data_IF_800465707502
#
_entry.id   IF_800465707502
#
_cell.length_a   1.000
_cell.length_b   1.000
_cell.length_c   1.000
_cell.angle_alpha   90.00
_cell.angle_beta   90.00
_cell.angle_gamma   90.00
#
_symmetry.space_group_name_H-M   'P 1'
#
loop_
_entity.id
_entity.type
_entity.pdbx_description
1 polymer ?
#
# COMPACT_ATOMS: atom_id res chain seq x y z
N UNK A 1 25.34 -30.25 -7.18
CA UNK A 1 24.83 -30.16 -8.19
C UNK A 1 23.53 -29.32 -8.11
N UNK A 2 22.76 -28.45 -8.87
CA UNK A 2 21.88 -27.49 -8.71
C UNK A 2 21.09 -28.10 -8.04
N UNK A 3 20.58 -29.31 -8.85
CA UNK A 3 19.20 -29.98 -8.09
C UNK A 3 19.47 -30.67 -6.91
N UNK A 4 20.36 -30.48 -5.64
CA UNK A 4 20.43 -30.87 -4.14
C UNK A 4 20.57 -29.70 -3.79
N UNK A 5 20.72 -28.78 -4.14
CA UNK A 5 20.54 -27.24 -3.57
C UNK A 5 19.83 -27.20 -2.33
N UNK A 6 18.28 -27.64 -2.60
CA UNK A 6 16.90 -27.91 -2.28
C UNK A 6 17.18 -28.56 -0.51
N UNK A 7 17.59 -29.74 -1.25
CA UNK A 7 17.94 -30.66 -0.42
C UNK A 7 19.00 -29.84 0.84
N UNK A 8 19.78 -29.77 0.85
CA UNK A 8 21.06 -29.01 1.41
C UNK A 8 20.36 -27.99 2.51
N UNK A 9 19.32 -26.51 2.05
CA UNK A 9 18.87 -26.09 2.68
C UNK A 9 18.15 -26.36 3.63
N UNK A 10 16.97 -27.56 3.28
CA UNK A 10 16.23 -28.26 4.77
C UNK A 10 16.48 -27.63 5.96
N UNK A 11 17.96 -28.79 6.31
CA UNK A 11 18.08 -28.44 7.72
C UNK A 11 18.07 -27.55 8.57
N UNK A 12 18.59 -26.19 7.88
CA UNK A 12 19.03 -24.81 7.93
C UNK A 12 17.61 -23.73 8.13
N UNK A 13 16.04 -24.21 7.56
CA UNK A 13 15.16 -23.82 7.49
C UNK A 13 14.47 -23.51 9.10
N UNK A 14 14.28 -22.31 9.53
CA UNK A 14 13.14 -22.35 11.19
C UNK A 14 11.37 -23.07 10.52
N UNK A 15 11.33 -23.41 11.71
CA UNK A 15 10.45 -24.08 12.02
C UNK A 15 8.79 -23.77 10.91
N UNK A 16 8.70 -22.22 10.76
CA UNK A 16 7.74 -21.91 10.17
C UNK A 16 7.79 -22.28 8.62
N UNK A 17 9.43 -21.94 8.12
CA UNK A 17 9.73 -21.99 6.70
C UNK A 17 9.42 -23.96 6.44
N UNK A 18 10.50 -24.38 7.65
CA UNK A 18 10.36 -25.61 7.55
C UNK A 18 8.60 -26.81 6.95
N UNK A 19 7.74 -26.38 8.02
CA UNK A 19 6.29 -26.38 8.01
C UNK A 19 5.45 -26.05 6.56
N UNK A 20 5.90 -25.00 5.97
CA UNK A 20 5.31 -24.23 4.27
C UNK A 20 5.63 -25.48 3.37
N UNK A 21 7.52 -25.48 3.34
CA UNK A 21 7.97 -26.72 2.47
C UNK A 21 6.91 -27.85 2.70
N UNK A 22 7.21 -28.54 3.98
CA UNK A 22 6.55 -29.96 4.26
C UNK A 22 5.07 -29.80 3.80
N UNK A 23 4.00 -28.57 3.91
CA UNK A 23 2.74 -28.94 3.23
C UNK A 23 2.74 -28.85 1.56
N UNK A 24 3.94 -28.06 0.91
CA UNK A 24 4.20 -27.51 -0.61
C UNK A 24 4.36 -28.53 -1.44
N UNK A 25 5.41 -29.49 -1.02
CA UNK A 25 6.07 -30.16 -1.26
C UNK A 25 5.57 -31.88 -1.50
N UNK A 26 4.32 -31.97 -1.06
CA UNK A 26 3.91 -33.64 -1.80
C UNK A 26 5.19 -34.76 -1.08
N UNK A 27 5.58 -34.77 -0.62
CA UNK A 27 7.04 -35.60 -0.47
C UNK A 27 8.08 -35.34 -1.26
N UNK A 28 8.65 -35.25 -1.99
CA UNK A 28 9.19 -34.64 -3.58
C UNK A 28 10.29 -33.50 -2.35
N UNK A 29 11.96 -33.40 -2.65
CA UNK A 29 12.64 -32.40 -2.43
C UNK A 29 12.69 -31.61 -3.57
N UNK A 30 12.00 -29.93 -3.29
CA UNK A 30 12.07 -29.17 -3.92
C UNK A 30 13.17 -28.54 -4.46
N UNK A 31 13.74 -28.16 -6.01
CA UNK A 31 15.07 -27.37 -6.63
C UNK A 31 14.54 -26.32 -5.66
N UNK A 32 16.33 -25.47 -5.43
CA UNK A 32 16.47 -24.26 -4.63
C UNK A 32 15.57 -23.15 -5.26
N UNK A 33 15.02 -23.29 -6.40
CA UNK A 33 14.50 -22.26 -7.15
C UNK A 33 13.09 -22.50 -6.33
N UNK A 34 12.08 -23.26 -6.72
CA UNK A 34 11.02 -23.68 -6.39
C UNK A 34 10.72 -24.00 -4.77
N UNK A 35 11.67 -23.93 -3.96
CA UNK A 35 11.64 -23.85 -2.12
C UNK A 35 11.88 -22.45 -1.95
N UNK A 36 12.99 -21.59 -2.64
CA UNK A 36 12.59 -20.01 -2.48
C UNK A 36 11.15 -19.40 -2.56
N UNK A 37 10.75 -20.10 -3.80
CA UNK A 37 9.71 -18.97 -4.20
C UNK A 37 8.31 -19.72 -3.23
N UNK A 38 8.27 -20.58 -2.98
CA UNK A 38 7.25 -21.22 -2.14
C UNK A 38 7.80 -20.47 -0.56
N UNK A 39 8.43 -20.91 -0.32
CA UNK A 39 9.14 -19.89 1.29
C UNK A 39 8.59 -18.47 1.31
N UNK A 40 9.14 -17.80 0.08
CA UNK A 40 8.87 -15.61 -0.02
C UNK A 40 7.68 -16.06 -0.09
N UNK A 41 6.99 -16.92 -1.13
CA UNK A 41 5.47 -16.76 -1.14
C UNK A 41 4.70 -16.67 -0.39
N UNK A 42 4.92 -17.48 0.86
CA UNK A 42 3.82 -17.35 1.77
C UNK A 42 4.26 -16.70 3.31
N UNK A 43 6.00 -16.32 3.19
CA UNK A 43 6.36 -15.58 4.02
C UNK A 43 6.26 -13.71 3.90
N UNK A 44 6.41 -13.59 2.62
CA UNK A 44 6.06 -12.50 1.97
C UNK A 44 4.86 -11.42 3.13
N UNK A 45 5.06 -10.78 2.99
CA UNK A 45 4.65 -9.73 3.58
C UNK A 45 3.39 -8.83 2.21
N UNK A 46 2.15 -8.64 2.43
CA UNK A 46 1.34 -7.96 1.95
C UNK A 46 1.53 -6.15 1.60
N UNK A 47 1.44 -5.98 0.63
CA UNK A 47 2.36 -4.72 0.42
C UNK A 47 1.95 -3.57 1.41
N UNK A 48 0.36 -3.67 1.37
CA UNK A 48 0.11 -2.74 2.69
C UNK A 48 0.89 -3.03 4.34
N UNK A 49 1.13 -4.13 4.52
CA UNK A 49 2.03 -4.24 5.84
C UNK A 49 3.20 -3.74 5.44
N UNK A 50 4.11 -3.71 4.51
CA UNK A 50 5.21 -2.89 4.53
C UNK A 50 5.26 -1.56 4.45
N UNK A 51 3.89 -0.80 3.59
CA UNK A 51 3.72 0.27 3.52
C UNK A 51 3.58 0.56 5.32
N UNK A 52 2.69 0.35 6.16
CA UNK A 52 2.20 0.27 7.20
C UNK A 52 3.91 0.73 8.37
N UNK A 53 4.23 -0.51 8.12
CA UNK A 53 5.54 -0.61 8.73
C UNK A 53 6.43 0.34 8.72
N UNK A 54 6.58 0.89 7.14
CA UNK A 54 7.23 2.22 6.93
C UNK A 54 7.08 3.35 7.43
N UNK A 55 5.20 4.09 7.26
CA UNK A 55 5.28 4.47 8.40
C UNK A 55 4.97 5.24 9.81
N UNK A 56 5.06 3.41 10.29
CA UNK A 56 5.44 3.26 12.16
C UNK A 56 6.62 3.27 12.20
N UNK A 57 7.34 2.98 11.41
CA UNK A 57 9.06 2.69 12.09
C UNK A 57 9.91 3.94 12.43
N UNK A 58 10.55 3.47 13.91
CA UNK A 58 10.67 4.38 14.53
C UNK A 58 12.38 4.13 15.29
N UNK A 59 13.49 5.12 15.05
CA UNK A 59 14.77 4.49 15.34
C UNK A 59 14.91 3.72 17.02
N UNK A 60 15.37 2.28 17.20
CA UNK A 60 16.02 2.01 18.80
C UNK A 60 16.80 2.93 18.93
N UNK A 61 16.72 2.53 20.34
CA UNK A 61 18.17 3.08 20.57
C UNK A 61 19.58 2.35 21.09
N UNK A 62 19.61 1.31 20.47
CA UNK A 62 20.78 0.49 20.10
C UNK A 62 21.38 0.57 18.47
N UNK A 63 20.92 0.93 17.77
CA UNK A 63 21.08 1.43 16.00
C UNK A 63 21.20 2.59 16.00
N UNK A 64 22.36 2.54 15.19
CA UNK A 64 22.62 4.34 14.47
C UNK A 64 21.59 4.57 12.95
N UNK A 65 21.66 6.00 13.43
CA UNK A 65 21.23 6.58 11.87
C UNK A 65 20.87 5.96 10.67
N UNK A 66 22.16 5.28 10.50
CA UNK A 66 23.06 4.86 9.52
C UNK A 66 22.30 3.63 8.89
N UNK A 67 21.81 2.82 10.36
CA UNK A 67 21.40 1.55 10.13
C UNK A 67 19.66 1.60 9.81
N UNK A 68 19.20 3.01 10.63
CA UNK A 68 17.57 2.77 10.38
C UNK A 68 17.57 3.33 8.76
N UNK A 69 18.26 4.02 8.66
CA UNK A 69 18.29 4.78 7.41
C UNK A 69 18.31 3.33 6.24
N UNK A 70 18.93 2.82 6.26
CA UNK A 70 19.40 1.68 5.80
C UNK A 70 18.09 0.66 5.28
N UNK A 71 17.10 0.69 6.86
CA UNK A 71 15.91 -0.16 6.74
C UNK A 71 14.94 -0.01 6.33
N UNK A 72 15.18 1.77 6.41
CA UNK A 72 13.77 2.60 5.70
C UNK A 72 13.37 2.43 4.51
N UNK A 73 15.33 2.24 3.75
CA UNK A 73 15.32 2.30 2.30
C UNK A 73 14.98 0.91 1.81
N UNK A 74 15.24 -0.10 2.45
CA UNK A 74 15.30 -1.55 2.49
C UNK A 74 13.58 -1.74 2.35
N UNK A 75 12.54 -1.44 3.80
CA UNK A 75 11.50 -1.44 3.53
C UNK A 75 10.31 -0.95 2.23
N UNK A 76 10.46 0.11 2.37
CA UNK A 76 9.94 1.14 1.40
C UNK A 76 10.38 0.43 -0.50
N UNK A 77 12.09 0.17 -0.53
CA UNK A 77 11.98 -0.98 -1.73
C UNK A 77 11.47 -1.95 -1.78
N UNK A 78 11.16 -2.64 -0.77
CA UNK A 78 9.83 -3.98 -0.81
C UNK A 78 8.37 -3.46 -1.21
N UNK A 79 7.57 -2.39 -0.54
CA UNK A 79 7.11 -2.08 -0.62
C UNK A 79 7.08 -1.66 -2.37
N UNK A 80 7.81 -0.84 -2.95
CA UNK A 80 7.62 -0.39 -4.14
C UNK A 80 8.19 -2.44 -5.16
N UNK A 81 8.79 -2.62 -5.02
CA UNK A 81 8.41 -4.12 -5.41
C UNK A 81 7.34 -4.81 -5.50
N UNK A 82 6.40 -4.69 -4.32
CA UNK A 82 5.57 -5.31 -4.23
C UNK A 82 4.36 -4.77 -4.90
N UNK A 83 4.39 -3.55 -5.33
CA UNK A 83 3.35 -2.88 -6.21
C UNK A 83 3.92 -2.60 -7.63
N UNK A 84 4.96 -3.24 -8.19
CA UNK A 84 5.45 -3.73 -9.59
C UNK A 84 5.48 -1.74 -9.72
N UNK A 85 6.54 -1.28 -9.21
CA UNK A 85 6.87 0.15 -9.51
C UNK A 85 8.18 0.15 -10.30
N UNK A 86 8.07 0.36 -11.70
CA UNK A 86 9.09 0.18 -12.49
C UNK A 86 10.12 1.90 -13.14
N UNK A 87 9.32 2.50 -12.84
CA UNK A 87 9.18 4.24 -13.19
C UNK A 87 9.33 5.37 -12.51
N UNK A 88 9.71 6.67 -12.53
CA UNK A 88 9.66 7.17 -11.33
C UNK A 88 8.11 7.73 -11.75
N UNK A 89 7.83 7.81 -12.74
CA UNK A 89 6.13 7.71 -12.81
C UNK A 89 5.12 6.87 -11.85
N UNK A 90 5.24 5.74 -12.33
CA UNK A 90 5.07 4.58 -11.21
C UNK A 90 5.17 5.12 -10.09
N UNK A 91 6.34 5.35 -9.07
CA UNK A 91 6.19 5.62 -7.83
C UNK A 91 5.38 7.22 -7.61
N UNK A 92 5.51 7.88 -8.21
CA UNK A 92 4.46 9.31 -8.54
C UNK A 92 2.90 9.00 -8.41
N UNK A 93 2.53 8.22 -8.98
CA UNK A 93 1.44 7.85 -8.77
C UNK A 93 0.93 7.00 -7.84
N UNK A 94 1.62 6.16 -7.47
CA UNK A 94 1.90 5.34 -5.86
C UNK A 94 1.19 6.33 -4.97
N UNK A 95 2.25 7.17 -4.78
CA UNK A 95 2.57 8.00 -3.55
C UNK A 95 1.19 8.89 -3.94
N UNK A 96 0.76 9.25 -4.74
CA UNK A 96 -0.84 10.41 -5.42
C UNK A 96 -1.65 9.20 -4.76
N UNK A 97 -2.13 7.86 -5.24
CA UNK A 97 -2.82 7.33 -4.94
C UNK A 97 -3.32 7.12 -3.49
N UNK A 98 -2.21 6.55 -3.10
CA UNK A 98 -2.29 6.56 -1.43
C UNK A 98 -2.44 7.21 -0.50
N UNK A 99 -2.43 8.73 -0.88
CA UNK A 99 -2.48 9.97 -0.23
C UNK A 99 -4.20 10.93 -0.44
N UNK A 100 -4.53 9.95 -1.91
CA UNK A 100 -6.26 10.17 -1.85
C UNK A 100 -6.94 9.02 -1.17
N UNK A 101 -6.38 8.16 -1.09
CA UNK A 101 -6.88 6.50 -0.44
C UNK A 101 -7.00 7.54 1.28
N UNK A 102 -5.92 7.84 1.84
CA UNK A 102 -5.67 8.27 3.55
C UNK A 102 -6.71 9.89 3.25
N UNK A 103 -6.71 10.46 2.70
CA UNK A 103 -7.46 11.65 3.47
C UNK A 103 -8.98 11.45 2.94
N UNK A 104 -9.44 10.69 2.38
CA UNK A 104 -10.72 10.17 1.97
C UNK A 104 -11.61 9.66 3.40
N UNK A 105 -12.81 9.96 3.28
CA UNK A 105 -13.61 9.37 4.89
C UNK A 105 -13.69 7.89 4.54
N UNK A 106 -14.13 7.33 5.49
CA UNK A 106 -13.82 5.86 5.92
C UNK A 106 -14.75 4.93 4.94
N UNK A 107 -15.96 5.38 4.68
CA UNK A 107 -16.82 4.75 4.09
C UNK A 107 -16.22 4.75 2.30
N UNK A 108 -16.05 5.65 2.27
CA UNK A 108 -15.51 6.04 0.69
C UNK A 108 -14.23 5.17 0.33
N UNK A 109 -13.25 4.89 1.46
CA UNK A 109 -12.17 4.56 1.19
C UNK A 109 -12.32 2.77 1.86
N UNK A 110 -13.38 2.29 2.39
CA UNK A 110 -13.50 1.02 2.69
C UNK A 110 -13.98 0.93 1.03
N UNK A 111 -15.09 1.09 0.38
CA UNK A 111 -15.19 1.15 -0.90
C UNK A 111 -14.65 1.21 -1.99
N UNK A 112 -13.22 2.06 -1.96
CA UNK A 112 -12.23 1.87 -3.11
C UNK A 112 -11.30 1.22 -3.16
N UNK A 113 -10.76 0.21 -1.60
CA UNK A 113 -10.14 -1.04 -0.92
C UNK A 113 -10.84 -2.05 -1.58
N UNK A 114 -12.31 -2.16 -1.34
CA UNK A 114 -12.93 -3.51 -1.78
C UNK A 114 -12.64 -3.18 -3.64
N UNK A 115 -12.68 -2.31 -4.00
CA UNK A 115 -12.57 -2.31 -5.43
C UNK A 115 -11.13 -2.59 -6.12
N UNK A 116 -10.23 -2.50 -5.15
CA UNK A 116 -8.31 -2.11 -5.55
C UNK A 116 -8.45 -3.84 -5.23
N UNK A 117 -8.36 -4.88 -6.40
CA UNK A 117 -8.25 -6.40 -6.33
C UNK A 117 -6.99 -6.80 -6.55
N UNK A 118 -6.70 -6.78 -8.07
CA UNK A 118 -4.99 -7.93 -8.05
C UNK A 118 -4.40 -6.33 -7.70
N UNK A 119 -4.22 -5.01 -8.16
CA UNK A 119 -3.34 -4.14 -8.54
C UNK A 119 -3.64 -2.67 -7.99
N UNK A 120 -3.03 -2.23 -7.91
CA UNK A 120 -2.78 -1.09 -6.72
C UNK A 120 -3.60 -0.39 -8.27
N UNK A 121 -4.56 0.71 -7.54
CA UNK A 121 -5.20 1.51 -8.39
C UNK A 121 -4.87 2.97 -8.53
N UNK A 122 -4.87 3.58 -9.59
CA UNK A 122 -4.01 4.69 -10.21
C UNK A 122 -4.46 5.85 -9.80
N UNK A 123 -4.15 6.73 -9.19
CA UNK A 123 -5.05 8.43 -8.85
C UNK A 123 -6.24 8.50 -9.47
N UNK A 124 -6.34 8.55 -10.97
CA UNK A 124 -7.56 8.63 -11.57
C UNK A 124 -8.38 7.54 -11.43
N UNK A 125 -8.40 6.11 -11.06
CA UNK A 125 -9.19 4.91 -11.23
C UNK A 125 -9.96 4.99 -9.63
N UNK A 126 -8.48 6.09 -8.76
CA UNK A 126 -9.28 5.98 -7.35
C UNK A 126 -10.22 7.29 -7.13
N UNK A 127 -10.05 8.53 -7.56
CA UNK A 127 -11.09 9.13 -7.93
C UNK A 127 -12.12 9.40 -8.24
N UNK A 128 -12.60 8.26 -9.76
CA UNK A 128 -13.67 8.21 -10.46
C UNK A 128 -14.04 6.73 -9.69
N UNK A 129 -13.64 6.03 -8.17
CA UNK A 129 -14.57 5.06 -7.77
C UNK A 129 -15.24 5.77 -6.67
N UNK A 130 -14.23 6.80 -5.92
CA UNK A 130 -14.59 7.26 -5.12
C UNK A 130 -16.15 8.79 -5.63
N UNK A 131 -15.85 9.40 -6.42
CA UNK A 131 -17.19 9.76 -7.12
C UNK A 131 -18.27 9.31 -7.43
N UNK A 132 -17.67 7.63 -8.06
CA UNK A 132 -19.28 7.13 -8.36
C UNK A 132 -20.09 6.46 -7.12
N UNK A 133 -19.31 6.32 -6.02
CA UNK A 133 -19.63 6.09 -4.73
C UNK A 133 -20.29 6.81 -3.84
N UNK A 134 -19.99 8.43 -4.23
CA UNK A 134 -20.57 9.55 -3.29
C UNK A 134 -22.21 9.90 -4.51
N UNK A 135 -21.86 9.60 -5.98
CA UNK A 135 -23.04 10.05 -6.53
C UNK A 135 -23.93 8.85 -6.26
N UNK A 136 -23.52 7.61 -6.15
CA UNK A 136 -24.82 6.34 -5.31
C UNK A 136 -25.05 6.92 -4.27
N UNK A 137 -24.88 7.64 -3.86
CA UNK A 137 -25.04 7.54 -2.02
C UNK A 137 -26.12 8.58 -1.38
N UNK A 138 -25.32 10.17 -1.85
CA UNK A 138 -25.89 11.41 -2.16
C UNK A 138 -26.94 11.61 -3.21
N UNK A 139 -27.07 10.89 -4.62
CA UNK A 139 -27.83 10.75 -5.34
C UNK A 139 -29.58 10.03 -4.75
N UNK A 140 -29.41 8.88 -3.85
CA UNK A 140 -30.16 8.53 -3.30
C UNK A 140 -30.89 9.26 -1.88
N UNK A 141 -29.90 10.37 -1.58
CA UNK A 141 -30.49 11.40 -0.47
C UNK A 141 -30.29 12.55 -0.51
N UNK A 142 -30.84 13.20 -1.61
CA UNK A 142 -31.15 14.76 -2.36
C UNK A 142 -32.13 15.16 -2.02
N UNK A 143 -32.48 15.72 -1.22
CA UNK A 143 -33.34 16.78 -0.52
C UNK A 143 -32.44 18.29 -0.85
N UNK A 144 -32.66 19.07 -1.61
CA UNK A 144 -32.30 20.75 -1.84
C UNK A 144 -32.58 21.57 -0.46
N UNK A 145 -31.68 21.33 0.19
CA UNK A 145 -30.96 22.34 1.31
C UNK A 145 -31.02 24.04 0.34
N UNK A 146 -32.13 25.10 0.67
CA UNK A 146 -31.78 25.85 0.09
C UNK A 146 -30.23 26.76 0.38
N UNK A 147 -29.50 27.28 -0.28
CA UNK A 147 -28.60 27.60 -0.03
C UNK A 147 -28.71 28.84 1.26
N UNK A 148 -27.68 28.88 1.94
CA UNK A 148 -27.24 29.69 2.67
C UNK A 148 -25.94 30.05 2.32
N UNK A 149 -25.64 31.10 1.21
CA UNK A 149 -24.79 31.78 0.83
C UNK A 149 -23.17 32.14 2.09
N UNK A 150 -22.03 31.13 1.78
CA UNK A 150 -21.05 30.80 2.68
C UNK A 150 -20.01 31.55 1.48
N UNK A 151 -19.17 32.84 2.17
CA UNK A 151 -18.51 33.01 1.21
C UNK A 151 -16.97 32.41 0.99
N UNK A 152 -16.92 31.60 -0.60
CA UNK A 152 -15.57 31.32 -0.96
C UNK A 152 -14.50 32.04 -0.66
N UNK A 153 -13.50 31.59 0.25
CA UNK A 153 -11.93 31.55 0.37
C UNK A 153 -11.13 30.84 -0.62
N UNK A 154 -10.44 32.18 -1.03
CA UNK A 154 -9.84 31.66 -2.67
C UNK A 154 -8.00 31.74 -1.78
N UNK A 155 -7.41 30.66 -2.19
CA UNK A 155 -5.98 30.18 -2.37
C UNK A 155 -4.93 31.24 -2.88
N UNK A 156 -4.92 32.68 -2.04
CA UNK A 156 -4.02 33.73 -2.69
C UNK A 156 -4.73 34.30 -1.52
N UNK A 157 -3.79 34.72 -0.68
CA UNK A 157 -3.64 35.22 0.46
C UNK A 157 -3.71 36.94 -0.18
N UNK A 158 -5.33 37.23 0.10
CA UNK A 158 -5.34 38.57 -0.19
C UNK A 158 -6.80 38.96 0.44
N UNK A 159 -6.76 39.89 1.50
CA UNK A 159 -8.35 40.58 1.95
C UNK A 159 -9.10 40.94 1.09
N UNK A 160 -9.97 40.14 0.69
CA UNK A 160 -11.30 41.21 0.30
C UNK A 160 -11.76 42.17 1.69
N UNK A 161 -10.77 43.38 1.15
CA UNK A 161 -12.22 44.43 2.04
C UNK A 161 -13.59 44.60 1.28
N UNK A 162 -14.55 44.42 2.68
CA UNK A 162 -16.06 44.60 2.08
C UNK A 162 -16.09 46.30 2.05
N UNK A 163 -16.59 46.53 0.93
CA UNK A 163 -16.65 48.32 0.93
C UNK A 163 -18.41 48.25 1.69
N UNK A 164 -17.89 49.20 2.44
CA UNK A 164 -19.24 50.06 3.31
C UNK A 164 -20.16 50.83 2.35
N UNK A 165 -21.75 50.71 2.41
CA UNK A 165 -22.37 51.43 2.63
C UNK A 165 -22.89 52.01 0.85
#
# INVERSE_FOLDING_TARGET
PPDLHGAILLPFLNEKASAIVANRAEGRVLPYKELRDVILGELRMIPDEYKRRFHVARKQEEESWAQFSTDLNTMFGYYMESRKVETLDDLRQLIISDLLKHVMPDDIRAYVLQNETKQWLRPKEVAELAEKFEESTYGRNWRPKKTAERPQVNMRGGLAEVGDV
#
